data_IF_794548552510
#
_entry.id   IF_794548552510
#
_cell.length_a   1.000
_cell.length_b   1.000
_cell.length_c   1.000
_cell.angle_alpha   90.00
_cell.angle_beta   90.00
_cell.angle_gamma   90.00
#
_symmetry.space_group_name_H-M   'P 1'
#
loop_
_entity.id
_entity.type
_entity.pdbx_description
1 polymer ?
#
# COMPACT_ATOMS: atom_id res chain seq x y z
N UNK A 1 46.63 -34.48 31.12
CA UNK A 1 46.95 -34.17 32.44
C UNK A 1 46.92 -32.73 32.55
N UNK A 2 46.84 -32.27 34.17
CA UNK A 2 46.20 -31.00 34.82
C UNK A 2 44.83 -30.31 33.91
N UNK A 3 44.23 -29.46 35.20
CA UNK A 3 43.18 -28.83 34.83
C UNK A 3 43.58 -27.47 34.74
N UNK A 4 42.47 -26.81 34.27
CA UNK A 4 41.91 -25.59 34.52
C UNK A 4 41.05 -24.98 35.29
N UNK A 5 41.56 -24.05 35.95
CA UNK A 5 40.69 -22.89 37.22
C UNK A 5 39.53 -22.73 37.41
N UNK A 6 38.56 -22.83 38.05
CA UNK A 6 37.84 -21.66 38.88
C UNK A 6 38.45 -20.47 38.60
N UNK A 7 37.48 -19.78 38.54
CA UNK A 7 37.27 -18.33 39.48
C UNK A 7 35.62 -18.40 39.42
N UNK A 8 34.95 -18.27 40.79
CA UNK A 8 33.76 -18.27 41.31
C UNK A 8 33.55 -17.23 42.11
N UNK A 9 32.74 -16.68 41.67
CA UNK A 9 31.95 -16.11 43.27
C UNK A 9 30.45 -16.20 42.84
N UNK A 10 29.43 -16.62 43.59
CA UNK A 10 28.35 -16.57 43.79
C UNK A 10 27.35 -16.46 42.62
N UNK A 11 26.71 -17.62 42.34
CA UNK A 11 26.20 -18.88 42.50
C UNK A 11 25.43 -19.78 40.93
N UNK A 12 26.60 -20.50 40.66
CA UNK A 12 25.96 -21.78 41.29
C UNK A 12 24.69 -22.12 40.30
N UNK A 13 24.69 -22.79 39.08
CA UNK A 13 24.91 -23.94 38.54
C UNK A 13 23.42 -24.65 38.23
N UNK A 14 23.19 -25.27 37.58
CA UNK A 14 22.13 -26.52 37.20
C UNK A 14 20.85 -26.70 36.88
N UNK A 15 21.17 -27.46 35.53
CA UNK A 15 19.91 -28.36 34.87
C UNK A 15 19.24 -29.25 36.04
N UNK A 16 17.74 -28.73 35.80
CA UNK A 16 17.35 -29.75 35.44
C UNK A 16 15.76 -29.52 35.68
N UNK A 17 15.04 -30.14 34.37
CA UNK A 17 14.43 -30.99 33.65
C UNK A 17 12.62 -30.29 34.65
N UNK A 18 11.74 -30.06 34.01
CA UNK A 18 10.48 -29.98 34.06
C UNK A 18 9.75 -29.07 35.25
N UNK A 19 8.54 -28.17 34.43
CA UNK A 19 7.71 -28.06 35.12
C UNK A 19 7.03 -26.69 34.00
N UNK A 20 5.91 -27.37 32.98
CA UNK A 20 5.10 -26.14 32.50
C UNK A 20 4.71 -25.26 33.22
N UNK A 21 4.62 -24.00 33.44
CA UNK A 21 3.95 -22.73 33.90
C UNK A 21 4.48 -21.93 32.78
N UNK A 22 2.61 -21.41 32.49
CA UNK A 22 2.58 -20.52 31.71
C UNK A 22 2.95 -19.20 32.39
N UNK A 23 3.65 -18.50 31.64
CA UNK A 23 3.34 -16.42 32.43
C UNK A 23 3.55 -15.54 31.07
N UNK A 24 2.97 -15.23 30.14
CA UNK A 24 2.71 -14.35 29.74
C UNK A 24 3.21 -13.29 30.48
N UNK A 25 4.71 -12.64 30.06
CA UNK A 25 5.03 -11.44 30.82
C UNK A 25 5.48 -10.89 29.09
N UNK A 26 4.44 -10.33 28.83
CA UNK A 26 4.60 -8.96 27.57
C UNK A 26 5.66 -8.10 27.76
N UNK A 27 6.89 -8.37 27.04
CA UNK A 27 7.92 -7.02 27.18
C UNK A 27 7.14 -6.15 26.76
N UNK A 28 6.39 -5.25 27.29
CA UNK A 28 5.91 -3.99 27.36
C UNK A 28 7.07 -2.83 27.44
N UNK A 29 8.34 -3.04 26.40
CA UNK A 29 8.56 -1.81 26.14
C UNK A 29 7.58 -0.76 26.00
N UNK A 30 8.47 0.91 26.43
CA UNK A 30 7.18 1.56 26.03
C UNK A 30 7.48 1.95 24.67
N UNK A 31 6.52 1.15 23.72
CA UNK A 31 7.33 1.85 22.39
C UNK A 31 7.10 3.43 22.18
N UNK A 32 7.27 4.20 22.12
CA UNK A 32 7.51 5.85 22.27
C UNK A 32 6.15 5.69 20.86
N UNK A 33 4.78 5.71 21.33
CA UNK A 33 4.03 5.71 20.31
C UNK A 33 4.09 7.61 19.31
N UNK A 34 5.01 7.46 18.66
CA UNK A 34 5.11 8.39 17.58
C UNK A 34 4.12 7.74 16.53
N UNK A 35 2.81 7.80 16.98
CA UNK A 35 1.61 7.66 16.06
C UNK A 35 1.55 9.13 15.45
N UNK A 36 0.79 9.02 14.24
CA UNK A 36 0.21 10.07 13.43
C UNK A 36 -1.01 10.59 14.11
N UNK A 37 -0.98 11.60 15.11
CA UNK A 37 -2.13 12.31 15.81
C UNK A 37 -2.76 12.42 14.14
N UNK A 38 -4.40 12.60 14.76
CA UNK A 38 -5.52 13.33 13.68
C UNK A 38 -4.90 15.08 13.22
N UNK A 39 -3.77 15.27 13.19
CA UNK A 39 -3.58 16.60 12.58
C UNK A 39 -4.35 16.98 11.13
N UNK A 40 -4.74 17.91 10.80
CA UNK A 40 -4.96 18.25 9.35
C UNK A 40 -4.12 18.00 8.46
N UNK A 41 -3.78 16.66 8.05
CA UNK A 41 -1.85 16.80 6.69
C UNK A 41 -2.54 18.08 5.74
N UNK A 42 -1.14 18.84 5.41
CA UNK A 42 -1.57 19.84 4.18
C UNK A 42 -2.04 18.97 3.31
N UNK A 43 -2.92 19.26 2.12
CA UNK A 43 -2.88 18.67 0.97
C UNK A 43 -2.26 18.05 -0.04
N UNK A 44 -0.89 18.50 0.35
CA UNK A 44 0.48 17.94 -0.19
C UNK A 44 0.77 16.85 0.34
N UNK A 45 0.35 16.65 1.48
CA UNK A 45 0.61 15.07 1.47
C UNK A 45 -0.20 13.67 1.34
N UNK A 46 -2.02 14.44 0.64
CA UNK A 46 -2.64 13.41 -0.02
C UNK A 46 -2.11 13.12 -1.20
N UNK A 47 -1.57 13.79 -2.33
CA UNK A 47 -0.98 13.06 -3.23
C UNK A 47 -0.02 12.00 -3.16
N UNK A 48 1.71 12.68 -2.13
CA UNK A 48 2.34 11.45 -1.52
C UNK A 48 1.57 10.07 -1.17
N UNK A 49 0.94 9.89 -0.50
CA UNK A 49 -0.11 9.01 0.22
C UNK A 49 -0.76 8.53 -1.16
N UNK A 50 -1.34 8.82 -1.59
CA UNK A 50 -1.70 7.90 -3.06
C UNK A 50 -0.72 7.56 -3.46
N UNK A 51 0.54 8.40 -4.17
CA UNK A 51 1.69 7.39 -4.68
C UNK A 51 2.10 6.37 -4.08
N UNK A 52 2.66 6.28 -2.97
CA UNK A 52 2.97 5.54 -1.83
C UNK A 52 2.20 4.29 -1.91
N UNK A 53 0.61 4.62 -1.52
CA UNK A 53 -0.19 3.43 -1.67
C UNK A 53 -0.37 2.70 -2.98
N UNK A 54 -0.27 2.93 -3.85
CA UNK A 54 -0.27 2.89 -5.18
C UNK A 54 1.03 2.05 -5.62
N UNK A 55 2.20 2.36 -5.20
CA UNK A 55 3.24 1.28 -5.16
C UNK A 55 3.44 0.43 -4.40
N UNK A 56 2.76 0.63 -3.64
CA UNK A 56 2.17 -0.67 -2.59
C UNK A 56 1.82 -1.40 -3.30
N UNK A 57 0.50 -1.52 -3.88
CA UNK A 57 -0.52 -2.03 -4.83
C UNK A 57 0.41 -2.81 -5.88
N UNK A 58 1.68 -2.30 -6.45
CA UNK A 58 1.93 -2.74 -7.59
C UNK A 58 3.29 -3.94 -7.08
N UNK A 59 3.60 -3.45 -6.00
CA UNK A 59 4.49 -4.44 -4.95
C UNK A 59 3.66 -5.44 -4.67
N UNK A 60 2.64 -5.71 -4.29
CA UNK A 60 1.59 -7.26 -4.01
C UNK A 60 1.70 -7.82 -5.06
N UNK A 61 1.87 -9.57 -5.08
CA UNK A 61 1.40 -10.82 -5.98
C UNK A 61 0.04 -10.62 -6.04
N UNK A 62 -0.61 -9.94 -6.47
CA UNK A 62 -2.10 -10.36 -6.54
C UNK A 62 -2.37 -10.83 -8.07
N UNK A 63 -3.06 -12.02 -7.43
CA UNK A 63 -3.62 -13.09 -8.73
C UNK A 63 -4.40 -12.91 -10.27
N UNK A 64 -5.03 -11.55 -9.79
CA UNK A 64 -5.59 -10.76 -11.00
C UNK A 64 -5.75 -9.40 -11.30
N UNK A 65 -5.41 -9.30 -12.59
CA UNK A 65 -5.61 -8.01 -12.70
C UNK A 65 -6.61 -6.97 -12.49
N UNK A 66 -7.92 -7.41 -12.38
CA UNK A 66 -9.05 -6.52 -11.35
C UNK A 66 -8.80 -6.37 -10.31
N UNK A 67 -7.99 -7.24 -9.08
CA UNK A 67 -7.45 -7.22 -7.96
C UNK A 67 -6.96 -6.36 -7.99
N UNK A 68 -5.63 -5.99 -8.51
CA UNK A 68 -4.73 -5.14 -8.94
C UNK A 68 -5.50 -3.82 -9.21
N UNK A 69 -6.40 -3.49 -10.07
CA UNK A 69 -6.67 -2.33 -10.34
C UNK A 69 -7.74 -1.85 -9.81
N UNK A 70 -8.05 -2.50 -8.98
CA UNK A 70 -9.42 -2.30 -7.20
C UNK A 70 -8.45 -1.49 -6.15
N UNK A 71 -7.02 -2.01 -6.50
CA UNK A 71 -5.92 -1.85 -5.17
C UNK A 71 -5.78 -0.52 -5.89
N UNK A 72 -5.56 -0.51 -6.88
CA UNK A 72 -5.09 1.09 -7.50
C UNK A 72 -5.90 2.20 -7.70
N UNK A 73 -6.88 1.76 -7.61
CA UNK A 73 -8.12 2.42 -7.65
C UNK A 73 -8.41 3.41 -6.18
N UNK A 74 -8.70 2.30 -5.04
CA UNK A 74 -8.51 2.47 -3.26
C UNK A 74 -7.51 3.25 -3.56
N UNK A 75 -6.28 3.63 -3.84
CA UNK A 75 -4.66 4.02 -3.56
C UNK A 75 -5.41 5.50 -4.04
N UNK A 76 -5.77 5.81 -5.38
CA UNK A 76 -5.69 6.87 -6.26
C UNK A 76 -6.92 7.86 -5.45
N UNK A 77 -8.01 7.09 -4.84
CA UNK A 77 -8.99 7.62 -4.32
C UNK A 77 -8.71 8.33 -2.98
N UNK A 78 -6.93 8.57 -2.09
CA UNK A 78 -6.69 9.15 -1.18
C UNK A 78 -6.61 10.36 -1.97
N UNK A 79 -6.21 10.88 -3.06
CA UNK A 79 -5.77 11.91 -3.69
C UNK A 79 -6.98 12.34 -4.42
N UNK A 80 -8.25 12.11 -4.51
CA UNK A 80 -9.46 12.33 -4.62
C UNK A 80 -9.88 13.48 -4.68
N UNK A 81 -9.86 14.27 -3.45
CA UNK A 81 -10.00 15.24 -3.09
C UNK A 81 -9.24 17.04 -3.54
N UNK A 82 -8.18 16.56 -4.77
CA UNK A 82 -7.22 17.07 -5.24
C UNK A 82 -7.11 17.34 -6.76
N UNK A 83 -8.71 16.69 -6.82
CA UNK A 83 -9.14 16.14 -8.36
C UNK A 83 -9.80 17.93 -9.12
N UNK A 84 -9.60 18.40 -9.84
CA UNK A 84 -10.02 19.42 -10.36
C UNK A 84 -11.23 19.18 -10.95
N UNK A 85 -11.51 17.61 -11.92
CA UNK A 85 -12.36 16.89 -12.71
C UNK A 85 -12.83 15.67 -12.15
N UNK A 86 -13.99 15.88 -10.88
CA UNK A 86 -14.03 14.49 -10.40
C UNK A 86 -14.65 13.63 -10.52
N UNK A 87 -15.77 13.72 -11.74
CA UNK A 87 -16.26 12.90 -12.90
C UNK A 87 -15.49 11.83 -13.82
N UNK A 88 -14.17 12.88 -14.64
CA UNK A 88 -13.17 12.76 -15.49
C UNK A 88 -12.07 11.65 -14.64
N UNK A 89 -12.04 11.72 -13.00
CA UNK A 89 -11.28 10.74 -12.63
C UNK A 89 -11.99 9.61 -12.43
N UNK A 90 -12.84 9.83 -11.87
CA UNK A 90 -14.12 8.53 -11.69
C UNK A 90 -14.14 7.79 -13.02
N UNK A 91 -14.35 8.46 -14.25
CA UNK A 91 -14.31 7.59 -15.72
C UNK A 91 -12.76 6.73 -16.05
N UNK A 92 -11.56 7.64 -15.57
CA UNK A 92 -10.12 7.08 -15.23
C UNK A 92 -10.68 5.57 -14.74
N UNK A 93 -11.11 5.87 -13.31
CA UNK A 93 -10.86 4.57 -12.44
C UNK A 93 -11.79 3.55 -12.89
N UNK A 94 -13.10 3.72 -13.65
CA UNK A 94 -13.85 2.46 -14.35
C UNK A 94 -13.40 1.98 -15.17
N UNK A 95 -12.46 2.64 -16.47
CA UNK A 95 -11.69 2.17 -17.46
C UNK A 95 -10.95 1.00 -17.04
N UNK A 96 -10.39 1.20 -15.87
CA UNK A 96 -9.45 0.28 -15.47
C UNK A 96 -9.36 -0.76 -14.83
N UNK A 97 -11.03 -0.71 -14.32
CA UNK A 97 -11.26 -2.53 -13.91
C UNK A 97 -12.16 -2.66 -15.10
N UNK A 98 -12.60 -2.14 -16.64
CA UNK A 98 -12.93 -2.95 -17.41
C UNK A 98 -11.81 -3.09 -18.07
N UNK A 99 -11.10 -2.38 -18.45
CA UNK A 99 -9.64 -3.28 -19.54
C UNK A 99 -9.19 -4.45 -18.60
N UNK A 100 -8.86 -3.87 -17.23
CA UNK A 100 -8.47 -5.18 -16.19
C UNK A 100 -9.18 -6.70 -16.50
N UNK A 101 -10.64 -6.43 -16.16
CA UNK A 101 -11.63 -7.49 -16.75
C UNK A 101 -11.27 -8.43 -17.81
N UNK A 102 -11.35 -7.55 -19.14
CA UNK A 102 -10.89 -8.32 -20.46
C UNK A 102 -9.50 -8.88 -20.18
N UNK A 103 -8.26 -8.17 -19.58
CA UNK A 103 -7.31 -8.92 -19.32
C UNK A 103 -7.44 -10.01 -18.82
N UNK A 104 -8.07 -9.71 -17.64
CA UNK A 104 -8.28 -11.35 -16.27
C UNK A 104 -9.13 -12.37 -17.79
N UNK A 105 -10.26 -12.10 -18.32
CA UNK A 105 -11.01 -12.67 -19.07
C UNK A 105 -9.83 -13.07 -20.60
N UNK A 106 -9.02 -12.93 -20.75
CA UNK A 106 -8.06 -13.13 -21.90
C UNK A 106 -8.79 -12.71 -23.20
N UNK A 107 -9.50 -11.63 -23.63
CA UNK A 107 -9.95 -10.65 -24.35
C UNK A 107 -9.27 -10.30 -25.20
N UNK A 108 -8.22 -9.23 -24.48
CA UNK A 108 -6.85 -8.68 -24.56
C UNK A 108 -5.63 -8.74 -23.78
N UNK A 109 -4.57 -8.48 -24.45
CA UNK A 109 -3.24 -9.09 -24.18
C UNK A 109 -3.26 -7.76 -22.48
N UNK A 110 -2.09 -7.89 -21.66
CA UNK A 110 -2.15 -7.23 -20.53
C UNK A 110 -1.27 -5.70 -21.32
N UNK A 111 -0.55 -5.67 -22.42
CA UNK A 111 -0.07 -4.58 -23.16
C UNK A 111 -0.97 -4.15 -24.19
N UNK A 112 -1.69 -4.30 -24.47
CA UNK A 112 -3.30 -3.87 -25.32
C UNK A 112 -3.92 -3.48 -24.57
N UNK A 113 -4.49 -4.05 -23.32
CA UNK A 113 -4.85 -3.20 -22.35
C UNK A 113 -3.69 -1.35 -21.43
N UNK A 114 -2.87 -2.03 -21.36
CA UNK A 114 -1.84 -0.90 -20.72
C UNK A 114 -1.90 -0.07 -21.90
N UNK A 115 -2.21 0.08 -23.32
CA UNK A 115 -1.78 1.46 -24.12
C UNK A 115 -3.38 1.61 -24.39
N UNK A 116 -4.31 1.24 -24.10
CA UNK A 116 -5.66 1.40 -24.09
C UNK A 116 -5.97 2.28 -22.84
N UNK A 117 -5.38 1.99 -22.10
CA UNK A 117 -5.49 2.85 -20.73
C UNK A 117 -4.53 4.14 -20.95
N UNK A 118 -3.59 4.15 -21.66
CA UNK A 118 -3.23 5.29 -21.87
C UNK A 118 -3.55 6.49 -22.53
N UNK A 119 -4.37 5.94 -23.61
CA UNK A 119 -4.91 6.66 -24.36
C UNK A 119 -6.02 7.33 -24.16
N UNK A 120 -6.97 6.41 -22.90
CA UNK A 120 -8.01 7.12 -21.98
C UNK A 120 -7.56 8.26 -20.59
N UNK A 121 -6.51 8.07 -20.58
CA UNK A 121 -5.99 8.86 -19.55
C UNK A 121 -5.76 10.16 -20.65
N UNK A 122 -5.06 10.31 -21.82
CA UNK A 122 -4.47 11.56 -22.95
C UNK A 122 -6.09 12.11 -22.97
N UNK A 123 -7.00 11.30 -23.80
CA UNK A 123 -8.07 11.57 -24.02
C UNK A 123 -9.01 12.83 -22.81
N UNK A 124 -9.15 12.21 -21.71
CA UNK A 124 -9.80 12.71 -20.48
C UNK A 124 -8.54 13.29 -19.98
N UNK A 125 -7.38 14.12 -20.06
CA UNK A 125 -6.49 14.81 -19.68
C UNK A 125 -7.07 16.09 -20.97
N UNK A 126 -7.15 15.84 -22.17
CA UNK A 126 -7.38 17.13 -22.87
C UNK A 126 -8.95 17.05 -22.56
N UNK A 127 -9.62 16.73 -22.08
CA UNK A 127 -11.05 17.17 -21.99
C UNK A 127 -11.12 17.82 -20.46
N UNK A 128 -9.76 17.57 -19.60
CA UNK A 128 -10.02 18.14 -18.33
C UNK A 128 -9.13 19.79 -18.86
N UNK A 129 -8.56 19.99 -19.77
CA UNK A 129 -7.60 21.07 -20.05
C UNK A 129 -8.84 22.04 -20.57
N UNK A 130 -9.71 21.50 -21.98
CA UNK A 130 -10.84 22.34 -22.17
C UNK A 130 -11.75 22.99 -21.55
N UNK A 131 -12.35 22.03 -20.56
CA UNK A 131 -13.13 22.67 -19.51
C UNK A 131 -12.50 23.32 -18.48
N UNK A 132 -11.17 23.51 -18.63
CA UNK A 132 -10.44 24.31 -17.08
C UNK A 132 -11.12 26.03 -18.39
N UNK A 133 -10.19 25.48 -19.56
CA UNK A 133 -10.25 26.63 -20.71
C UNK A 133 -11.48 27.65 -20.77
N UNK A 134 -12.75 26.74 -20.16
CA UNK A 134 -13.89 26.70 -20.45
C UNK A 134 -14.79 27.80 -20.07
N UNK A 135 -14.42 27.34 -18.34
CA UNK A 135 -14.74 27.63 -16.79
C UNK A 135 -15.44 26.41 -16.53
N UNK A 136 -15.20 25.19 -17.33
CA UNK A 136 -16.72 24.33 -16.58
C UNK A 136 -15.73 23.82 -15.40
#
# INVERSE_FOLDING_TARGET
MMVFRCDTSRGATSALVVVLFLALTACVAPRSFSGPGPGPGPAVDLKARSEAAQAACRAQPLVSYVARAKCLNDAAMIAAPLNENPDLFRRALNARIEIATRVDKKEITPEDGANQYADIEARLAEEGKARLANGE
#
